data_IF_506917111732
#
_entry.id   IF_506917111732
#
_cell.length_a   1.000
_cell.length_b   1.000
_cell.length_c   1.000
_cell.angle_alpha   90.00
_cell.angle_beta   90.00
_cell.angle_gamma   90.00
#
_symmetry.space_group_name_H-M   'P 1'
#
loop_
_entity.id
_entity.type
_entity.pdbx_description
1 polymer ?
#
# COMPACT_ATOMS: atom_id res chain seq x y z
N UNK A 1 61.10 0.46 27.43
CA UNK A 1 61.46 -0.14 25.65
C UNK A 1 59.88 0.56 25.28
N UNK A 2 59.55 1.51 25.00
CA UNK A 2 60.01 1.78 23.85
C UNK A 2 59.02 0.65 21.94
N UNK A 3 58.42 0.47 21.15
CA UNK A 3 57.84 2.20 20.54
C UNK A 3 56.72 2.04 19.92
N UNK A 4 55.64 3.04 20.11
CA UNK A 4 55.34 4.08 19.23
C UNK A 4 54.83 3.78 17.58
N UNK A 5 53.92 4.02 17.17
CA UNK A 5 53.61 4.42 16.04
C UNK A 5 52.26 5.07 15.62
N UNK A 6 51.99 6.52 15.52
CA UNK A 6 51.11 7.51 15.12
C UNK A 6 51.50 7.24 13.71
N UNK A 7 49.83 7.90 12.89
CA UNK A 7 49.78 8.39 11.73
C UNK A 7 48.58 9.03 11.86
N UNK A 8 48.06 10.49 11.79
CA UNK A 8 48.21 11.44 11.56
C UNK A 8 48.08 11.70 9.97
N UNK A 9 46.77 12.09 9.78
CA UNK A 9 46.18 12.75 8.82
C UNK A 9 46.24 14.42 8.43
N UNK A 10 47.23 14.18 7.84
CA UNK A 10 47.50 16.02 7.14
C UNK A 10 46.69 16.07 6.05
N UNK A 11 46.32 17.60 6.53
CA UNK A 11 45.79 18.35 5.44
C UNK A 11 47.10 19.07 4.96
N UNK A 12 46.68 18.87 3.21
CA UNK A 12 47.57 20.51 2.63
C UNK A 12 46.78 20.67 1.66
N UNK A 13 46.56 21.85 1.31
CA UNK A 13 45.94 23.01 0.53
C UNK A 13 47.35 23.69 -0.18
N UNK A 14 46.77 23.52 -2.00
CA UNK A 14 47.56 24.79 -2.64
C UNK A 14 47.16 24.48 -4.07
N UNK A 15 46.37 24.95 -5.00
CA UNK A 15 46.02 26.35 -5.58
C UNK A 15 46.42 26.22 -7.53
N UNK A 16 45.86 26.06 -8.24
CA UNK A 16 46.28 27.34 -9.19
C UNK A 16 46.76 26.17 -10.66
N UNK A 17 46.05 26.22 -11.42
CA UNK A 17 46.43 27.20 -12.65
C UNK A 17 46.43 25.83 -14.28
N UNK A 18 45.00 25.93 -14.83
CA UNK A 18 44.68 27.15 -16.32
C UNK A 18 45.42 25.90 -17.25
N UNK A 19 44.24 25.91 -18.43
CA UNK A 19 44.45 25.99 -20.16
C UNK A 19 43.23 25.04 -21.16
N UNK A 20 42.48 25.58 -20.89
CA UNK A 20 42.30 26.24 -22.52
C UNK A 20 41.55 25.14 -23.62
N UNK A 21 40.34 25.10 -23.69
CA UNK A 21 40.90 23.79 -25.29
C UNK A 21 39.68 24.69 -26.12
N UNK A 22 40.84 24.82 -27.37
CA UNK A 22 40.67 25.09 -28.81
C UNK A 22 39.92 24.43 -30.07
N UNK A 23 38.68 25.40 -30.40
CA UNK A 23 37.81 24.88 -31.64
C UNK A 23 39.09 24.86 -32.79
N UNK A 24 38.39 23.40 -33.54
CA UNK A 24 38.52 23.09 -34.86
C UNK A 24 37.23 23.26 -35.49
N UNK A 25 37.09 23.88 -36.18
CA UNK A 25 36.20 23.64 -37.43
C UNK A 25 36.58 22.98 -39.00
N UNK A 26 36.03 22.07 -39.31
CA UNK A 26 36.06 21.38 -40.35
C UNK A 26 35.48 21.38 -41.45
N UNK A 27 35.49 22.59 -42.70
CA UNK A 27 35.07 22.94 -43.61
C UNK A 27 34.24 21.71 -44.42
N UNK A 28 33.21 21.63 -44.84
CA UNK A 28 33.02 20.63 -45.86
C UNK A 28 32.03 21.87 -46.82
N UNK A 29 32.64 22.09 -48.27
CA UNK A 29 31.84 22.69 -48.91
C UNK A 29 30.68 21.71 -50.11
N UNK A 30 29.96 22.44 -50.59
CA UNK A 30 29.50 21.61 -51.27
C UNK A 30 28.40 22.44 -52.10
N UNK A 31 28.63 22.27 -53.42
CA UNK A 31 28.33 23.60 -54.49
C UNK A 31 26.54 23.31 -55.04
N UNK A 32 25.95 24.65 -55.64
CA UNK A 32 24.85 24.29 -56.50
C UNK A 32 24.70 25.58 -56.96
N UNK A 33 24.14 25.02 -58.53
CA UNK A 33 24.59 26.19 -59.04
C UNK A 33 23.28 27.92 -59.21
N UNK A 34 24.32 28.59 -59.94
CA UNK A 34 23.27 30.23 -60.50
C UNK A 34 22.05 30.15 -61.46
N UNK A 35 21.47 30.71 -61.08
CA UNK A 35 19.96 30.86 -62.55
C UNK A 35 20.12 32.73 -61.62
N UNK A 36 20.02 33.18 -63.35
CA UNK A 36 18.98 34.32 -63.66
C UNK A 36 18.74 35.63 -62.98
N UNK A 37 19.28 36.64 -63.51
CA UNK A 37 19.52 37.88 -63.04
C UNK A 37 17.69 38.03 -63.87
N UNK A 38 16.40 38.99 -62.67
CA UNK A 38 15.70 39.95 -63.41
C UNK A 38 15.40 40.82 -62.19
N UNK A 39 15.99 42.07 -62.86
CA UNK A 39 15.49 43.70 -62.16
C UNK A 39 14.09 43.49 -62.32
N UNK A 40 13.14 44.16 -61.13
CA UNK A 40 12.55 45.02 -61.16
C UNK A 40 11.54 45.71 -59.71
N UNK A 41 11.88 47.19 -59.67
CA UNK A 41 11.60 47.82 -58.58
C UNK A 41 10.41 47.14 -58.18
N UNK A 42 10.15 47.27 -56.87
CA UNK A 42 8.85 47.42 -55.88
C UNK A 42 9.71 47.66 -54.62
N UNK A 43 9.40 48.39 -54.06
CA UNK A 43 9.80 49.32 -52.30
C UNK A 43 9.49 48.24 -51.65
N UNK A 44 9.17 47.29 -51.16
CA UNK A 44 8.66 46.58 -50.52
C UNK A 44 9.25 46.82 -49.11
N UNK A 45 8.69 47.63 -48.44
CA UNK A 45 8.78 47.88 -46.79
C UNK A 45 9.40 46.97 -46.30
N UNK A 46 10.88 46.68 -45.99
CA UNK A 46 10.37 45.27 -45.02
C UNK A 46 10.37 45.60 -43.36
N UNK A 47 9.10 45.74 -43.35
CA UNK A 47 8.09 45.15 -41.95
C UNK A 47 9.26 44.15 -41.28
N UNK A 48 10.56 44.57 -41.04
CA UNK A 48 11.38 43.78 -39.75
C UNK A 48 11.18 44.00 -38.13
N UNK A 49 9.85 44.17 -38.02
CA UNK A 49 9.00 44.17 -36.26
C UNK A 49 8.32 43.45 -36.45
N UNK A 50 7.90 42.47 -35.28
CA UNK A 50 7.29 41.70 -35.15
C UNK A 50 5.85 42.37 -34.35
N UNK A 51 4.82 42.37 -35.06
CA UNK A 51 3.86 43.03 -34.25
C UNK A 51 3.05 42.14 -33.50
N UNK A 52 2.53 42.67 -32.70
CA UNK A 52 2.09 41.98 -31.26
C UNK A 52 0.15 41.60 -31.66
N UNK A 53 -0.29 40.85 -31.56
CA UNK A 53 -1.48 40.07 -31.57
C UNK A 53 -2.41 41.42 -31.71
N UNK A 54 -3.52 41.17 -31.83
CA UNK A 54 -4.77 42.54 -31.38
C UNK A 54 -5.34 42.00 -30.30
N UNK A 55 -4.78 41.12 -29.20
CA UNK A 55 -5.42 41.42 -27.72
C UNK A 55 -4.81 40.94 -26.86
N UNK A 56 -4.14 42.12 -26.27
CA UNK A 56 -3.02 41.86 -25.49
C UNK A 56 -3.59 43.05 -24.05
N UNK A 57 -4.89 42.48 -23.40
CA UNK A 57 -5.16 42.75 -21.97
C UNK A 57 -5.79 44.65 -22.32
N UNK A 58 -6.74 45.22 -20.87
CA UNK A 58 -6.81 46.30 -21.14
C UNK A 58 -5.75 47.41 -21.08
N UNK A 59 -5.93 48.48 -21.65
CA UNK A 59 -5.11 49.29 -22.06
C UNK A 59 -3.98 49.60 -23.35
N UNK A 60 -4.67 48.71 -24.29
CA UNK A 60 -3.29 48.92 -25.17
C UNK A 60 -3.56 49.70 -26.58
N UNK A 61 -3.12 50.81 -27.10
CA UNK A 61 -3.64 50.95 -28.69
C UNK A 61 -3.13 49.97 -29.60
N UNK A 62 -3.62 49.97 -31.01
CA UNK A 62 -3.00 49.25 -31.56
C UNK A 62 -2.52 49.59 -32.60
N UNK A 63 -1.46 50.72 -32.50
CA UNK A 63 -0.30 51.40 -32.86
C UNK A 63 1.13 51.52 -32.06
N UNK A 64 0.90 50.92 -30.84
CA UNK A 64 2.13 50.83 -30.08
C UNK A 64 3.48 49.90 -30.47
N UNK A 65 4.47 50.13 -30.56
CA UNK A 65 5.33 48.97 -31.14
C UNK A 65 6.14 48.19 -29.44
N UNK A 66 5.46 47.05 -29.82
CA UNK A 66 6.01 45.80 -28.75
C UNK A 66 7.63 46.53 -28.31
N UNK A 67 7.96 46.83 -26.47
CA UNK A 67 9.32 46.51 -26.32
C UNK A 67 10.15 45.39 -26.53
N UNK A 68 11.19 45.27 -27.10
CA UNK A 68 12.20 43.77 -27.50
C UNK A 68 12.99 43.81 -26.30
N UNK A 69 12.70 44.64 -24.97
CA UNK A 69 13.42 43.76 -24.17
C UNK A 69 12.52 43.61 -22.68
N UNK A 70 11.20 43.37 -22.96
CA UNK A 70 10.45 42.89 -22.17
C UNK A 70 9.49 41.75 -22.59
N UNK A 71 10.22 40.28 -22.32
CA UNK A 71 9.84 39.10 -23.22
C UNK A 71 8.38 38.71 -23.05
N UNK A 72 8.37 39.21 -21.65
CA UNK A 72 6.63 38.73 -21.49
C UNK A 72 5.86 39.70 -22.08
N UNK A 73 5.87 40.56 -23.03
CA UNK A 73 4.77 41.13 -23.96
C UNK A 73 4.79 40.23 -25.09
N UNK A 74 5.67 39.60 -25.09
CA UNK A 74 5.75 38.83 -26.60
C UNK A 74 5.17 37.46 -26.66
N UNK A 75 4.84 36.95 -25.26
CA UNK A 75 4.35 35.44 -25.16
C UNK A 75 3.04 35.73 -24.85
N UNK A 76 2.46 35.13 -26.39
CA UNK A 76 1.24 35.16 -26.74
C UNK A 76 0.85 33.93 -25.37
N UNK A 77 0.00 33.89 -24.46
CA UNK A 77 -0.76 32.85 -23.24
C UNK A 77 -0.65 31.51 -24.32
N UNK A 78 -1.70 31.94 -25.48
CA UNK A 78 -2.45 31.04 -26.12
C UNK A 78 -1.04 29.71 -27.01
N UNK A 79 0.08 30.27 -26.87
CA UNK A 79 0.98 29.70 -27.79
C UNK A 79 2.00 29.33 -26.81
N UNK A 80 1.85 29.41 -25.53
CA UNK A 80 2.23 29.02 -24.05
C UNK A 80 1.65 27.61 -23.82
N UNK A 81 0.37 28.01 -23.78
CA UNK A 81 -0.33 26.62 -23.18
C UNK A 81 -0.53 25.92 -24.29
N UNK A 82 -0.55 26.20 -25.81
CA UNK A 82 -0.41 24.85 -27.45
C UNK A 82 1.02 24.16 -26.79
N UNK A 83 2.63 24.84 -26.51
CA UNK A 83 3.19 24.42 -26.55
C UNK A 83 3.58 23.49 -25.28
N UNK A 84 3.04 23.57 -23.68
CA UNK A 84 2.79 23.22 -22.66
C UNK A 84 1.87 21.40 -22.77
N UNK A 85 0.71 21.96 -23.65
CA UNK A 85 -0.37 21.21 -24.09
C UNK A 85 0.65 19.85 -24.94
N UNK A 86 1.36 20.45 -25.96
CA UNK A 86 2.67 19.60 -27.47
C UNK A 86 3.20 18.59 -26.68
N UNK A 87 3.99 19.03 -25.69
CA UNK A 87 4.62 18.98 -24.69
C UNK A 87 4.22 17.30 -23.55
N UNK A 88 3.66 17.96 -23.32
CA UNK A 88 2.57 16.86 -21.95
C UNK A 88 1.91 15.91 -23.09
N UNK A 89 1.36 16.40 -24.37
CA UNK A 89 0.89 15.04 -25.27
C UNK A 89 1.72 14.36 -25.84
N UNK A 90 3.43 14.78 -26.35
CA UNK A 90 4.48 14.32 -26.50
C UNK A 90 4.89 12.89 -25.47
N UNK A 91 4.75 13.67 -24.47
CA UNK A 91 5.55 12.70 -22.87
C UNK A 91 4.44 11.88 -22.89
N UNK A 92 3.23 12.34 -22.90
CA UNK A 92 2.09 10.94 -22.87
C UNK A 92 2.09 10.19 -23.43
N UNK A 93 2.42 10.62 -24.91
CA UNK A 93 2.22 9.44 -26.16
C UNK A 93 3.96 8.48 -25.92
N UNK A 94 5.17 9.16 -25.35
CA UNK A 94 6.58 8.80 -25.49
C UNK A 94 5.86 7.36 -24.91
N UNK A 95 5.95 7.83 -23.54
CA UNK A 95 5.20 6.88 -22.65
C UNK A 95 4.38 5.84 -22.24
N UNK A 96 3.90 5.66 -23.53
CA UNK A 96 2.73 4.97 -24.26
C UNK A 96 3.94 4.18 -24.75
N UNK A 97 4.68 4.93 -25.86
CA UNK A 97 5.41 3.81 -26.88
C UNK A 97 6.68 3.44 -26.90
N UNK A 98 7.10 3.93 -25.08
CA UNK A 98 8.63 3.42 -25.00
C UNK A 98 8.36 2.04 -24.15
N UNK A 99 8.25 0.81 -24.70
CA UNK A 99 8.44 -0.50 -24.01
C UNK A 99 9.74 -0.02 -23.06
N UNK A 100 9.53 -0.55 -21.84
CA UNK A 100 10.19 -0.62 -20.65
C UNK A 100 10.60 -2.06 -20.68
N UNK A 101 11.44 -2.52 -20.99
CA UNK A 101 11.37 -3.77 -20.20
C UNK A 101 11.34 -4.61 -18.67
N UNK A 102 10.05 -4.47 -18.56
CA UNK A 102 10.17 -4.65 -17.27
C UNK A 102 10.39 -5.49 -16.14
N UNK A 103 10.92 -6.55 -17.21
CA UNK A 103 11.68 -8.03 -16.70
C UNK A 103 12.92 -7.31 -16.00
N UNK A 104 13.58 -6.33 -16.65
CA UNK A 104 15.13 -5.90 -15.89
C UNK A 104 14.83 -4.93 -14.43
N UNK A 105 13.88 -4.96 -14.47
CA UNK A 105 13.08 -3.68 -13.03
C UNK A 105 13.44 -4.67 -11.68
N UNK A 106 14.56 -4.12 -11.30
CA UNK A 106 14.66 -5.38 -10.10
C UNK A 106 14.39 -4.27 -8.94
N UNK A 107 13.67 -4.66 -7.81
CA UNK A 107 13.20 -3.85 -6.79
C UNK A 107 14.75 -3.14 -5.90
N UNK A 108 14.80 -2.34 -5.24
CA UNK A 108 16.47 -2.05 -4.70
C UNK A 108 16.53 -2.59 -3.66
N UNK A 109 15.40 -3.68 -2.65
CA UNK A 109 15.88 -4.54 -1.35
C UNK A 109 15.69 -6.10 -1.71
N UNK A 110 15.86 -6.81 -0.95
CA UNK A 110 15.42 -8.04 -0.82
C UNK A 110 14.00 -8.37 0.36
N UNK A 111 12.66 -8.64 -0.17
CA UNK A 111 12.03 -8.98 0.39
C UNK A 111 12.22 -9.98 1.64
N UNK A 112 12.68 -10.72 1.46
CA UNK A 112 13.63 -11.48 3.21
C UNK A 112 14.01 -10.35 3.73
N UNK A 113 14.56 -9.68 4.05
CA UNK A 113 15.40 -8.16 4.53
C UNK A 113 14.95 -7.55 5.36
N UNK A 114 13.18 -7.16 4.33
CA UNK A 114 11.99 -6.69 5.36
C UNK A 114 11.43 -7.25 5.94
N UNK A 115 11.01 -8.45 5.92
CA UNK A 115 10.44 -9.93 6.63
C UNK A 115 11.36 -9.94 7.89
N UNK A 116 12.48 -10.26 7.52
CA UNK A 116 13.25 -10.33 8.91
C UNK A 116 13.37 -8.89 9.48
N UNK A 117 13.57 -7.57 9.25
CA UNK A 117 13.42 -6.26 9.89
C UNK A 117 12.56 -6.53 10.76
N UNK A 118 11.10 -6.93 9.99
CA UNK A 118 9.62 -6.46 10.60
C UNK A 118 9.45 -7.89 11.75
N UNK A 119 10.34 -9.19 11.57
CA UNK A 119 10.23 -10.34 12.57
C UNK A 119 11.15 -9.73 14.02
N UNK A 120 12.16 -9.25 13.88
CA UNK A 120 12.83 -8.15 15.05
C UNK A 120 12.52 -7.32 15.41
N UNK A 121 11.75 -6.68 15.29
CA UNK A 121 10.40 -5.67 15.86
C UNK A 121 9.58 -6.34 16.79
N UNK A 122 8.80 -7.68 16.01
CA UNK A 122 8.03 -8.56 16.27
C UNK A 122 8.50 -9.35 17.75
N UNK A 123 9.66 -9.89 17.96
CA UNK A 123 10.48 -9.85 18.94
C UNK A 123 10.26 -9.54 19.85
N UNK A 124 10.87 -8.16 20.26
CA UNK A 124 10.37 -6.94 21.10
C UNK A 124 8.65 -6.52 21.43
N UNK A 125 7.81 -6.80 20.37
CA UNK A 125 6.35 -6.16 20.56
C UNK A 125 5.77 -7.38 20.03
N UNK A 126 5.22 -8.59 20.10
CA UNK A 126 4.80 -9.65 19.64
C UNK A 126 3.48 -9.27 19.56
N UNK A 127 2.55 -8.66 20.36
CA UNK A 127 1.03 -8.20 20.11
C UNK A 127 1.43 -8.18 18.66
N UNK A 128 2.24 -6.65 18.34
CA UNK A 128 2.32 -6.14 16.81
C UNK A 128 2.30 -6.94 15.48
N UNK A 129 2.67 -8.25 15.33
CA UNK A 129 2.65 -9.18 14.38
C UNK A 129 0.86 -9.97 13.80
N UNK A 130 0.15 -9.82 14.72
CA UNK A 130 -1.20 -10.39 14.42
C UNK A 130 -1.93 -8.61 13.79
N UNK A 131 -1.38 -7.50 14.41
CA UNK A 131 -1.75 -5.96 14.17
C UNK A 131 -1.74 -5.98 12.99
N UNK A 132 -0.13 -6.19 12.65
CA UNK A 132 0.47 -6.05 11.17
C UNK A 132 -0.39 -7.44 10.22
N UNK A 133 -1.02 -8.49 10.44
CA UNK A 133 -1.67 -9.18 9.60
C UNK A 133 -2.83 -8.21 9.89
N UNK A 134 -3.61 -7.52 10.38
CA UNK A 134 -4.92 -6.66 10.85
C UNK A 134 -4.56 -6.13 9.57
N UNK A 135 -3.76 -4.47 9.34
CA UNK A 135 -3.45 -3.84 8.38
C UNK A 135 -3.53 -3.82 7.58
N UNK A 136 -2.99 -5.25 7.26
CA UNK A 136 -3.26 -5.36 5.80
C UNK A 136 -4.58 -6.11 5.15
N UNK A 137 -5.37 -6.38 6.28
CA UNK A 137 -6.60 -6.23 5.41
C UNK A 137 -7.36 -5.35 5.66
N UNK A 138 -7.07 -3.97 6.98
CA UNK A 138 -7.69 -2.82 6.84
C UNK A 138 -7.25 -1.97 5.64
N UNK A 139 -6.28 -2.08 5.05
CA UNK A 139 -6.03 -1.86 3.97
C UNK A 139 -6.59 -1.83 3.12
N UNK A 140 -6.74 -3.04 2.46
CA UNK A 140 -7.66 -3.81 1.03
C UNK A 140 -8.73 -3.26 1.46
N UNK A 141 -9.55 -3.66 2.19
CA UNK A 141 -10.99 -3.37 2.45
C UNK A 141 -11.00 -2.15 2.49
N UNK A 142 -10.21 -0.69 3.05
CA UNK A 142 -10.29 0.68 2.54
C UNK A 142 -10.12 0.84 0.92
N UNK A 143 -9.22 -0.01 -0.45
CA UNK A 143 -9.09 0.27 -1.47
C UNK A 143 -10.25 -0.29 -1.93
N UNK A 144 -11.15 -1.20 -1.22
CA UNK A 144 -12.40 -2.13 -1.88
C UNK A 144 -14.03 -1.17 -1.78
N UNK A 145 -13.63 0.07 -0.75
CA UNK A 145 -14.85 0.74 -0.35
C UNK A 145 -15.16 0.31 0.79
N UNK A 146 -14.26 -0.56 1.55
CA UNK A 146 -15.05 -0.74 2.69
C UNK A 146 -14.29 -0.69 4.10
N UNK A 147 -14.31 0.53 4.29
CA UNK A 147 -13.74 1.17 5.55
C UNK A 147 -14.79 1.35 6.94
N UNK A 148 -14.00 0.31 7.58
CA UNK A 148 -15.52 -0.12 8.59
C UNK A 148 -15.38 1.22 10.21
N UNK A 149 -16.87 1.37 10.66
CA UNK A 149 -16.90 2.35 11.78
C UNK A 149 -16.83 1.76 12.94
N UNK A 150 -16.95 0.44 12.64
CA UNK A 150 -17.49 -0.38 13.94
C UNK A 150 -16.92 -2.11 13.69
N UNK A 151 -16.62 -2.64 14.65
CA UNK A 151 -16.07 -4.06 14.66
C UNK A 151 -17.17 -4.67 14.68
N UNK A 152 -18.64 -4.29 14.70
CA UNK A 152 -19.52 -5.32 14.21
C UNK A 152 -19.68 -5.67 13.05
N UNK A 153 -19.56 -4.39 11.98
CA UNK A 153 -19.37 -5.13 10.52
C UNK A 153 -17.69 -5.46 10.49
N UNK A 154 -16.80 -5.38 10.58
CA UNK A 154 -15.40 -5.53 10.32
C UNK A 154 -14.34 -4.85 11.35
N UNK A 155 -12.75 -5.70 11.25
CA UNK A 155 -12.07 -4.87 12.41
C UNK A 155 -10.92 -4.39 10.92
N UNK A 156 -11.87 -3.59 9.91
CA UNK A 156 -11.18 -2.80 9.03
C UNK A 156 -11.68 -1.00 9.81
N UNK A 157 -11.52 -0.89 10.79
CA UNK A 157 -11.81 0.33 11.40
C UNK A 157 -10.40 1.00 11.93
N UNK A 158 -9.72 1.90 12.18
CA UNK A 158 -8.63 3.04 11.68
C UNK A 158 -8.34 2.76 13.69
N UNK A 159 -8.65 2.61 14.44
CA UNK A 159 -8.14 2.65 15.54
C UNK A 159 -7.62 1.17 15.99
N UNK A 160 -6.41 1.64 17.20
CA UNK A 160 -5.52 0.47 17.44
C UNK A 160 -4.27 0.26 16.27
N UNK A 161 -4.19 1.43 15.45
CA UNK A 161 -3.10 1.34 14.90
C UNK A 161 -1.69 2.04 15.21
N UNK A 162 -1.86 2.96 16.06
CA UNK A 162 -0.61 4.04 16.72
C UNK A 162 0.72 2.89 16.27
N UNK A 163 0.87 1.73 16.87
CA UNK A 163 2.05 1.13 17.95
C UNK A 163 2.63 0.65 16.55
N UNK A 164 1.74 -0.33 15.59
CA UNK A 164 1.98 -0.89 14.13
C UNK A 164 2.34 0.53 13.01
N UNK A 165 1.72 1.56 13.27
CA UNK A 165 2.76 2.54 12.42
C UNK A 165 3.57 3.24 12.68
N UNK A 166 3.95 2.86 14.14
CA UNK A 166 5.68 2.82 14.39
C UNK A 166 6.05 2.20 13.96
N UNK A 167 6.22 0.65 13.16
CA UNK A 167 6.47 -0.90 12.59
C UNK A 167 7.03 0.02 11.54
N UNK A 168 5.82 0.39 10.91
CA UNK A 168 5.77 0.98 9.27
C UNK A 168 6.97 2.11 8.75
N UNK A 169 7.07 2.53 9.84
CA UNK A 169 7.53 4.01 9.98
C UNK A 169 9.34 3.71 10.09
N UNK A 170 9.80 2.28 10.97
CA UNK A 170 11.19 2.39 11.23
C UNK A 170 10.99 0.94 10.14
N UNK A 171 10.69 0.66 9.43
CA UNK A 171 10.51 -0.79 8.30
C UNK A 171 11.16 0.53 6.66
N UNK A 172 10.08 1.41 6.49
CA UNK A 172 10.08 2.70 5.56
C UNK A 172 11.55 3.32 5.82
N UNK A 173 11.36 3.63 7.15
CA UNK A 173 13.26 4.71 7.15
C UNK A 173 14.68 3.53 6.86
N UNK A 174 14.59 2.46 6.97
CA UNK A 174 15.20 1.65 6.68
C UNK A 174 15.60 0.89 5.12
N UNK A 175 14.30 1.34 4.78
CA UNK A 175 14.37 0.75 3.52
C UNK A 175 13.12 1.83 2.09
N UNK A 176 14.10 3.45 2.05
CA UNK A 176 13.16 4.32 2.01
C UNK A 176 12.94 4.25 0.44
N UNK A 177 13.99 3.34 -0.64
CA UNK A 177 13.19 3.06 -1.56
C UNK A 177 12.15 2.78 -2.22
N UNK A 178 11.32 1.89 -1.23
CA UNK A 178 10.16 0.94 -1.00
C UNK A 178 9.16 1.95 -1.32
N UNK A 179 7.95 1.88 -1.53
CA UNK A 179 6.67 2.01 -0.99
C UNK A 179 6.17 1.74 0.31
N UNK A 180 5.37 2.61 1.32
CA UNK A 180 4.74 1.84 1.90
C UNK A 180 3.63 0.92 2.05
N UNK A 181 2.85 1.09 1.05
CA UNK A 181 2.13 0.04 0.88
C UNK A 181 2.92 -1.41 0.67
N UNK A 182 3.78 -1.70 -0.13
CA UNK A 182 5.14 -2.65 -0.09
C UNK A 182 5.19 -3.24 1.08
N UNK A 183 6.26 -2.24 1.82
CA UNK A 183 6.25 -2.57 3.34
C UNK A 183 5.15 -2.75 4.18
N UNK A 184 4.13 -2.09 3.87
CA UNK A 184 2.76 -2.82 4.90
C UNK A 184 2.43 -4.07 4.66
N UNK A 185 2.44 -4.20 3.37
CA UNK A 185 2.55 -5.82 2.92
C UNK A 185 3.13 -7.42 3.36
N UNK A 186 4.63 -6.44 3.31
CA UNK A 186 5.95 -7.43 3.21
C UNK A 186 6.24 -7.37 5.15
N UNK A 187 5.29 -6.40 6.17
CA UNK A 187 5.41 -6.22 7.48
C UNK A 187 4.29 -7.59 7.68
N UNK A 188 3.06 -7.46 7.26
CA UNK A 188 2.31 -8.46 7.38
C UNK A 188 2.23 -10.14 7.13
N UNK A 189 2.56 -10.24 6.10
CA UNK A 189 4.05 -11.47 5.44
C UNK A 189 4.65 -12.02 7.05
N UNK A 190 5.09 -11.06 7.45
CA UNK A 190 6.83 -11.12 8.44
C UNK A 190 5.42 -11.25 9.68
N UNK A 191 4.76 -11.01 9.76
CA UNK A 191 3.37 -11.22 11.04
C UNK A 191 2.98 -12.79 10.38
N UNK A 192 2.43 -13.06 9.70
CA UNK A 192 2.23 -14.61 9.75
C UNK A 192 3.73 -15.30 9.72
N UNK A 193 4.58 -15.19 9.02
CA UNK A 193 5.63 -16.01 9.76
C UNK A 193 6.54 -16.22 11.54
N UNK A 194 5.98 -14.82 11.62
CA UNK A 194 6.30 -14.84 13.05
C UNK A 194 5.28 -15.62 14.23
N UNK A 195 4.07 -15.38 13.84
CA UNK A 195 2.84 -16.25 14.36
C UNK A 195 3.01 -17.85 14.07
N UNK A 196 3.86 -18.18 13.14
CA UNK A 196 3.97 -19.88 12.72
C UNK A 196 2.88 -20.15 11.61
N UNK A 197 2.49 -19.27 10.86
CA UNK A 197 0.97 -19.23 10.10
C UNK A 197 1.86 -19.73 8.78
N UNK A 198 1.21 -20.01 7.47
CA UNK A 198 2.04 -20.30 6.12
C UNK A 198 2.00 -19.10 5.38
N UNK A 199 3.39 -19.16 4.77
CA UNK A 199 3.64 -17.57 4.58
C UNK A 199 4.61 -17.81 3.33
N UNK A 200 5.32 -18.87 2.95
CA UNK A 200 6.13 -19.07 1.86
C UNK A 200 5.68 -18.99 0.71
N UNK A 201 4.23 -19.93 0.39
CA UNK A 201 4.06 -19.48 -1.29
C UNK A 201 3.43 -17.78 -0.93
N UNK A 202 3.15 -17.38 -0.24
CA UNK A 202 2.79 -15.86 -0.37
C UNK A 202 4.04 -14.84 -0.20
N UNK A 203 4.93 -15.36 0.50
CA UNK A 203 6.32 -14.36 0.38
C UNK A 203 7.29 -14.42 -1.25
N UNK A 204 6.93 -15.99 -1.54
CA UNK A 204 7.45 -16.31 -2.91
C UNK A 204 6.90 -15.98 -4.15
N UNK A 205 5.47 -15.81 -4.22
CA UNK A 205 4.65 -14.88 -5.26
C UNK A 205 4.55 -13.93 -5.23
N UNK A 206 5.29 -13.02 -3.63
CA UNK A 206 5.07 -11.62 -3.51
C UNK A 206 5.35 -10.46 -4.55
N UNK A 207 4.63 -9.89 -5.57
CA UNK A 207 5.33 -8.53 -6.13
C UNK A 207 5.11 -7.37 -5.58
N UNK A 208 5.76 -6.52 -6.21
CA UNK A 208 6.03 -5.22 -5.70
C UNK A 208 5.46 -4.25 -6.58
N UNK A 209 5.99 -2.96 -5.98
CA UNK A 209 5.52 -1.93 -7.01
C UNK A 209 4.24 -0.94 -7.03
N UNK A 210 3.65 -1.62 -5.45
CA UNK A 210 2.35 -0.89 -4.66
C UNK A 210 3.03 0.71 -4.87
N UNK A 211 1.45 1.54 -5.27
CA UNK A 211 1.73 2.56 -5.14
C UNK A 211 0.89 3.43 -3.69
N UNK A 212 1.38 4.38 -3.77
CA UNK A 212 1.52 5.36 -2.30
C UNK A 212 0.42 6.31 -2.63
N UNK A 213 -0.63 6.10 -3.31
CA UNK A 213 -2.02 6.78 -4.23
C UNK A 213 -2.32 7.50 -2.61
N UNK A 214 -2.61 8.68 -3.48
CA UNK A 214 -3.41 9.73 -2.52
C UNK A 214 -5.06 9.73 -2.50
N UNK A 215 -5.25 8.83 -3.56
CA UNK A 215 -6.58 8.38 -3.93
C UNK A 215 -7.40 7.61 -2.86
N UNK A 216 -8.88 8.45 -1.96
CA UNK A 216 -9.68 8.17 -1.14
C UNK A 216 -10.63 7.51 -1.93
N UNK A 217 -10.51 6.30 -1.80
CA UNK A 217 -11.86 5.44 -2.35
C UNK A 217 -13.12 6.27 -1.32
N UNK A 218 -14.34 5.81 -1.97
CA UNK A 218 -15.19 6.02 -1.41
C UNK A 218 -15.91 4.75 -0.69
N UNK A 219 -16.49 5.17 0.41
CA UNK A 219 -17.51 4.11 0.98
C UNK A 219 -18.80 3.81 0.13
N UNK A 220 -18.70 2.13 -0.01
CA UNK A 220 -20.08 2.03 -0.52
C UNK A 220 -21.22 1.66 0.25
N UNK A 221 -21.81 1.86 -0.72
CA UNK A 221 -23.54 2.12 -0.44
C UNK A 221 -23.97 0.96 -0.29
N UNK A 222 -24.73 0.28 1.02
CA UNK A 222 -25.55 -0.86 0.66
C UNK A 222 -26.61 -0.35 -0.33
N UNK A 223 -27.44 -1.75 -1.31
CA UNK A 223 -28.35 -1.33 -1.63
C UNK A 223 -29.98 -1.16 -0.91
N UNK A 224 -29.72 -1.75 0.01
CA UNK A 224 -31.09 -2.11 0.84
C UNK A 224 -30.51 -0.34 1.43
N UNK A 225 -31.27 0.63 1.75
CA UNK A 225 -31.35 1.65 2.59
C UNK A 225 -31.09 1.81 4.19
N UNK A 226 -31.90 0.35 4.64
CA UNK A 226 -31.96 0.00 5.40
C UNK A 226 -30.90 -0.71 6.26
N UNK A 227 -30.55 -1.22 5.64
CA UNK A 227 -29.06 -2.13 6.14
C UNK A 227 -28.07 -0.92 6.27
N UNK A 228 -27.47 -1.32 7.52
CA UNK A 228 -26.46 -0.31 8.20
C UNK A 228 -24.76 -0.82 7.55
N UNK A 229 -24.80 -2.32 8.55
CA UNK A 229 -23.73 -3.15 7.83
C UNK A 229 -23.65 -3.99 6.86
N UNK A 230 -22.46 -4.08 6.12
CA UNK A 230 -22.12 -5.44 5.06
C UNK A 230 -22.06 -6.80 5.43
N UNK A 231 -22.29 -7.81 5.25
CA UNK A 231 -21.73 -9.01 5.51
C UNK A 231 -20.18 -9.36 5.41
N UNK A 232 -19.87 -10.10 6.23
CA UNK A 232 -18.50 -9.98 6.26
C UNK A 232 -18.24 -11.09 4.74
N UNK A 233 -18.58 -12.18 3.42
CA UNK A 233 -18.94 -12.63 2.57
C UNK A 233 -18.68 -11.62 1.95
N UNK A 234 -19.43 -10.37 1.81
CA UNK A 234 -19.33 -9.29 0.78
C UNK A 234 -18.62 -8.23 0.38
N UNK A 235 -17.84 -8.53 1.95
CA UNK A 235 -16.79 -7.63 2.09
C UNK A 235 -15.08 -7.95 1.99
N UNK A 236 -15.53 -9.76 1.73
CA UNK A 236 -14.16 -10.34 1.32
C UNK A 236 -14.25 -10.64 -0.12
N UNK A 237 -15.24 -10.83 -0.19
CA UNK A 237 -15.57 -10.99 -1.52
C UNK A 237 -15.10 -9.76 -2.81
N UNK A 238 -15.31 -9.05 -2.12
CA UNK A 238 -14.74 -7.73 -2.73
C UNK A 238 -13.00 -7.01 -2.55
N UNK A 239 -13.00 -7.63 -1.57
CA UNK A 239 -11.35 -8.03 -1.15
C UNK A 239 -10.32 -8.52 -2.22
N UNK A 240 -10.46 -8.44 -3.56
CA UNK A 240 -9.46 -9.06 -4.65
C UNK A 240 -10.27 -10.38 -5.18
N UNK A 241 -11.60 -10.45 -5.26
CA UNK A 241 -12.37 -11.65 -5.73
C UNK A 241 -11.84 -12.61 -5.22
N UNK A 242 -12.33 -13.25 -4.23
CA UNK A 242 -12.05 -14.35 -3.27
C UNK A 242 -12.87 -15.64 -3.99
N UNK A 243 -13.00 -16.60 -4.09
CA UNK A 243 -13.98 -17.37 -3.75
C UNK A 243 -14.44 -17.92 -2.64
N UNK A 244 -15.74 -18.40 -1.97
CA UNK A 244 -15.65 -18.76 -1.08
C UNK A 244 -14.89 -19.41 -0.08
N UNK A 245 -14.76 -20.48 -0.70
CA UNK A 245 -13.26 -21.31 0.22
C UNK A 245 -11.90 -20.21 0.69
N UNK A 246 -11.43 -19.14 -0.19
CA UNK A 246 -10.59 -18.48 0.15
C UNK A 246 -11.10 -17.51 1.06
N UNK A 247 -12.29 -17.22 1.17
CA UNK A 247 -13.36 -16.26 2.44
C UNK A 247 -13.17 -16.82 3.35
N UNK A 248 -13.13 -17.82 3.18
CA UNK A 248 -13.83 -18.69 4.82
C UNK A 248 -12.29 -19.09 5.21
N UNK A 249 -11.19 -19.54 4.02
CA UNK A 249 -9.59 -19.63 4.78
C UNK A 249 -9.17 -18.40 5.33
N UNK A 250 -9.23 -17.15 4.84
CA UNK A 250 -8.87 -15.85 5.62
C UNK A 250 -9.52 -15.69 6.88
N UNK A 251 -10.41 -16.00 7.23
CA UNK A 251 -10.91 -15.47 8.70
C UNK A 251 -9.95 -16.60 9.77
N UNK A 252 -8.84 -17.33 9.67
CA UNK A 252 -8.30 -18.12 10.58
C UNK A 252 -7.44 -17.47 11.32
N UNK A 253 -7.06 -15.94 10.65
CA UNK A 253 -6.20 -14.81 11.01
C UNK A 253 -7.07 -14.34 12.41
N UNK A 254 -8.13 -14.93 12.44
CA UNK A 254 -8.69 -14.49 14.25
C UNK A 254 -8.39 -15.66 14.88
N UNK A 255 -7.50 -16.97 14.69
CA UNK A 255 -6.89 -17.67 15.78
C UNK A 255 -5.73 -17.13 16.76
N UNK A 256 -5.20 -15.81 16.24
CA UNK A 256 -3.94 -14.97 16.65
C UNK A 256 -4.77 -13.66 16.85
N UNK A 257 -4.03 -12.90 18.14
CA UNK A 257 -4.12 -11.45 18.19
C UNK A 257 -4.78 -11.55 19.43
N UNK A 258 -5.38 -10.22 19.53
CA UNK A 258 -6.58 -10.34 20.95
C UNK A 258 -7.37 -9.16 20.61
N UNK A 259 -8.24 -8.54 21.76
CA UNK A 259 -9.26 -7.25 21.32
C UNK A 259 -8.55 -6.52 22.58
N UNK A 260 -8.85 -4.80 21.80
CA UNK A 260 -8.51 -4.00 22.53
C UNK A 260 -9.71 -2.97 22.94
N UNK A 261 -9.37 -2.25 23.84
CA UNK A 261 -10.14 -1.57 24.47
C UNK A 261 -10.42 -0.31 23.30
N UNK A 262 -9.74 0.39 22.68
CA UNK A 262 -9.89 1.30 22.00
C UNK A 262 -10.13 0.95 20.75
N UNK A 263 -10.46 -0.08 20.23
CA UNK A 263 -11.07 -1.11 18.86
C UNK A 263 -12.09 -1.48 19.02
N UNK A 264 -12.47 -2.55 19.74
CA UNK A 264 -13.82 -3.14 20.31
C UNK A 264 -13.98 -2.94 21.39
N UNK A 265 -13.38 -1.66 22.33
CA UNK A 265 -14.38 -2.04 24.08
C UNK A 265 -13.75 -3.22 24.55
N UNK A 266 -13.06 -3.74 24.39
CA UNK A 266 -12.99 -5.10 25.43
C UNK A 266 -11.54 -5.10 25.43
N UNK A 267 -10.73 -5.72 26.37
CA UNK A 267 -9.74 -6.25 26.57
C UNK A 267 -9.78 -7.56 27.38
N UNK A 268 -8.63 -8.08 27.60
CA UNK A 268 -8.27 -9.31 27.80
C UNK A 268 -8.89 -10.59 27.50
N UNK A 269 -9.54 -10.75 26.03
CA UNK A 269 -10.42 -11.50 25.32
C UNK A 269 -9.38 -11.56 23.81
N UNK A 270 -9.84 -12.89 23.47
CA UNK A 270 -9.16 -13.40 21.98
C UNK A 270 -10.45 -13.89 21.06
N UNK A 271 -10.51 -14.68 20.23
CA UNK A 271 -11.09 -15.01 19.47
C UNK A 271 -11.63 -16.74 19.51
N UNK A 272 -10.40 -17.40 20.10
CA UNK A 272 -10.25 -18.77 20.86
C UNK A 272 -9.60 -18.95 21.60
N UNK A 273 -9.32 -18.12 22.12
CA UNK A 273 -8.36 -18.48 23.85
C UNK A 273 -6.48 -18.65 23.80
N UNK A 274 -6.11 -18.59 22.36
CA UNK A 274 -4.86 -18.23 21.98
C UNK A 274 -4.53 -17.19 21.34
N UNK A 275 -3.27 -16.79 21.29
CA UNK A 275 -2.52 -15.61 20.39
C UNK A 275 -1.87 -15.78 19.75
N UNK A 276 -0.74 -16.59 19.78
CA UNK A 276 0.56 -16.75 19.01
C UNK A 276 0.89 -17.83 18.23
N UNK A 277 -0.40 -18.49 17.55
CA UNK A 277 -0.19 -19.77 16.49
C UNK A 277 -1.24 -19.65 15.54
N UNK A 278 -0.74 -18.90 14.27
CA UNK A 278 -1.86 -19.10 12.89
C UNK A 278 -1.88 -20.29 12.64
N UNK A 279 -3.22 -21.10 12.48
CA UNK A 279 -3.81 -22.44 12.44
C UNK A 279 -5.37 -22.31 12.15
N UNK A 280 -5.24 -23.68 11.62
CA UNK A 280 -6.77 -23.94 11.38
C UNK A 280 -7.34 -24.16 12.85
N UNK A 281 -6.86 -23.98 13.74
CA UNK A 281 -7.55 -24.10 15.23
C UNK A 281 -9.15 -23.16 15.33
N UNK A 282 -8.97 -22.05 14.79
CA UNK A 282 -10.08 -21.02 14.57
C UNK A 282 -11.16 -22.25 14.12
N UNK A 283 -11.25 -22.54 13.06
CA UNK A 283 -12.50 -23.74 12.74
C UNK A 283 -12.91 -24.58 13.63
N UNK A 284 -11.79 -25.45 14.20
CA UNK A 284 -12.35 -26.55 15.38
C UNK A 284 -12.73 -26.01 16.56
N UNK A 285 -12.24 -24.30 16.89
CA UNK A 285 -12.89 -24.14 18.31
C UNK A 285 -14.44 -23.14 17.48
N UNK A 286 -14.78 -22.74 16.48
CA UNK A 286 -16.02 -22.83 16.31
C UNK A 286 -17.09 -23.51 16.13
N UNK A 287 -16.67 -24.66 15.77
CA UNK A 287 -17.48 -26.25 15.61
C UNK A 287 -17.52 -26.55 17.06
N UNK A 288 -16.89 -26.67 18.07
CA UNK A 288 -16.43 -27.26 19.61
C UNK A 288 -17.40 -26.27 20.61
N UNK A 289 -17.55 -25.01 20.18
CA UNK A 289 -18.23 -24.03 21.08
C UNK A 289 -19.95 -23.90 20.69
N UNK A 290 -20.02 -24.02 19.22
CA UNK A 290 -20.90 -22.90 18.39
C UNK A 290 -22.44 -22.96 19.68
N UNK A 291 -22.68 -23.98 20.49
CA UNK A 291 -23.76 -24.42 21.03
C UNK A 291 -23.61 -22.97 22.24
N UNK A 292 -22.43 -23.02 22.57
CA UNK A 292 -21.46 -22.66 23.83
C UNK A 292 -21.99 -20.95 23.79
N UNK A 293 -21.95 -20.59 22.69
CA UNK A 293 -22.22 -18.69 22.56
C UNK A 293 -23.17 -18.18 23.19
N UNK A 294 -22.93 -17.17 24.08
CA UNK A 294 -23.74 -16.57 24.53
C UNK A 294 -23.87 -15.16 24.59
N UNK A 295 -24.60 -14.32 23.88
CA UNK A 295 -24.67 -12.60 23.90
C UNK A 295 -23.72 -11.60 24.58
N UNK A 296 -23.24 -10.75 24.07
CA UNK A 296 -22.18 -10.07 25.23
C UNK A 296 -22.44 -8.60 24.74
N UNK A 297 -22.56 -8.53 26.05
CA UNK A 297 -23.09 -6.76 26.49
C UNK A 297 -21.34 -5.85 26.63
N UNK A 298 -20.88 -5.13 25.45
CA UNK A 298 -19.80 -4.46 25.82
C UNK A 298 -20.30 -2.98 26.69
N UNK A 299 -19.95 -3.21 27.93
CA UNK A 299 -20.25 -1.91 28.86
C UNK A 299 -19.41 -0.58 28.23
N UNK A 300 -20.06 0.81 28.51
CA UNK A 300 -19.34 1.65 28.48
C UNK A 300 -18.24 1.74 29.86
N UNK A 301 -17.01 1.76 28.90
CA UNK A 301 -16.02 2.45 30.84
C UNK A 301 -15.18 3.34 30.24
N UNK A 302 -14.38 3.82 31.47
CA UNK A 302 -13.79 4.89 30.97
C UNK A 302 -12.35 4.81 29.65
N UNK A 303 -11.83 3.72 29.40
CA UNK A 303 -10.96 3.51 29.05
C UNK A 303 -11.33 2.91 27.35
N UNK A 304 -12.75 2.75 26.82
CA UNK A 304 -13.32 2.06 25.50
C UNK A 304 -13.82 3.53 25.18
N UNK A 305 -13.33 4.64 25.79
CA UNK A 305 -14.23 6.31 25.04
C UNK A 305 -13.90 6.32 23.56
N UNK A 306 -12.83 5.60 22.77
CA UNK A 306 -11.99 5.84 21.70
C UNK A 306 -13.38 5.19 20.27
N UNK A 307 -13.80 4.08 21.02
CA UNK A 307 -15.17 3.52 20.44
C UNK A 307 -16.18 4.43 20.55
N UNK A 308 -16.96 5.11 19.80
CA UNK A 308 -17.63 6.07 20.17
C UNK A 308 -19.31 5.07 19.56
N UNK A 309 -19.56 4.43 19.49
CA UNK A 309 -20.78 3.48 19.36
C UNK A 309 -19.72 1.87 19.42
N UNK A 310 -20.35 1.00 20.43
CA UNK A 310 -19.89 -0.25 21.48
C UNK A 310 -20.66 -1.16 20.29
N UNK A 311 -19.77 -1.97 20.38
CA UNK A 311 -20.51 -3.08 19.49
C UNK A 311 -21.39 -4.17 20.09
N UNK A 312 -22.54 -4.39 19.36
CA UNK A 312 -23.94 -5.25 19.90
C UNK A 312 -24.11 -6.25 19.66
N UNK A 313 -22.89 -6.98 18.31
CA UNK A 313 -23.17 -8.68 17.78
C UNK A 313 -22.04 -9.27 18.49
N UNK A 314 -21.57 -8.80 19.48
CA UNK A 314 -20.66 -9.83 19.81
C UNK A 314 -21.38 -10.98 20.95
N UNK A 315 -20.83 -12.19 20.47
CA UNK A 315 -20.47 -13.51 21.17
C UNK A 315 -19.94 -13.98 22.29
N UNK A 316 -19.76 -14.39 23.28
CA UNK A 316 -18.67 -14.89 24.25
C UNK A 316 -18.70 -16.44 24.77
N UNK A 317 -18.09 -17.46 24.87
CA UNK A 317 -17.84 -18.46 25.66
C UNK A 317 -16.70 -18.47 26.83
N UNK A 318 -16.47 -19.20 27.60
CA UNK A 318 -15.64 -18.93 28.40
C UNK A 318 -15.31 -20.29 28.61
N UNK A 319 -13.62 -20.42 27.95
CA UNK A 319 -12.95 -21.59 27.81
C UNK A 319 -12.04 -22.18 28.91
N UNK A 320 -11.85 -23.24 29.63
CA UNK A 320 -11.20 -23.65 30.59
C UNK A 320 -9.48 -23.60 30.15
N UNK A 321 -8.45 -23.17 30.73
CA UNK A 321 -6.91 -23.26 30.21
C UNK A 321 -6.18 -23.77 31.80
N UNK A 322 -5.96 -25.39 31.31
CA UNK A 322 -5.01 -25.16 32.47
C UNK A 322 -3.31 -24.60 32.50
N UNK A 323 -2.94 -23.70 33.28
CA UNK A 323 -1.65 -22.73 33.27
C UNK A 323 -1.02 -22.72 34.29
N UNK A 324 0.02 -23.78 34.11
CA UNK A 324 1.28 -24.20 35.58
C UNK A 324 0.09 -25.10 36.94
N UNK A 325 -0.68 -25.50 36.38
CA UNK A 325 -1.58 -26.74 37.27
C UNK A 325 -2.77 -25.73 37.93
N UNK A 326 -2.58 -24.44 37.69
CA UNK A 326 -4.29 -24.00 37.85
C UNK A 326 -4.89 -23.62 36.75
N UNK A 327 -6.55 -23.62 36.99
CA UNK A 327 -7.49 -23.53 35.84
C UNK A 327 -8.12 -22.27 35.90
N UNK A 328 -7.66 -21.52 34.70
CA UNK A 328 -7.79 -20.22 34.39
C UNK A 328 -9.11 -20.43 33.52
N UNK A 329 -9.70 -19.03 33.76
CA UNK A 329 -11.06 -19.01 32.54
C UNK A 329 -10.91 -18.00 31.17
N UNK A 330 -10.60 -18.18 30.26
CA UNK A 330 -10.29 -17.23 28.90
C UNK A 330 -11.49 -16.95 28.23
N UNK A 331 -11.87 -15.37 28.13
CA UNK A 331 -13.11 -15.33 27.80
C UNK A 331 -12.23 -15.27 26.05
N UNK A 332 -13.86 -16.13 25.53
CA UNK A 332 -13.17 -15.81 24.12
C UNK A 332 -14.53 -15.38 23.30
N UNK A 333 -14.54 -14.42 22.08
CA UNK A 333 -15.48 -13.68 21.53
C UNK A 333 -15.13 -14.00 20.56
N UNK A 334 -16.32 -13.54 19.72
CA UNK A 334 -16.68 -13.76 18.10
C UNK A 334 -17.55 -13.06 17.91
N UNK A 335 -17.60 -12.23 16.70
CA UNK A 335 -19.09 -11.34 15.93
C UNK A 335 -20.16 -12.65 15.95
N UNK A 336 -21.20 -12.40 15.89
CA UNK A 336 -22.38 -12.88 15.34
C UNK A 336 -22.77 -13.37 14.34
N UNK A 337 -22.09 -12.36 13.07
CA UNK A 337 -22.22 -12.84 11.90
C UNK A 337 -21.03 -13.93 11.96
N UNK A 338 -19.97 -13.50 12.18
CA UNK A 338 -18.99 -15.26 11.69
C UNK A 338 -19.78 -16.62 12.13
N UNK A 339 -20.37 -16.48 13.40
CA UNK A 339 -21.22 -17.76 13.22
C UNK A 339 -22.45 -17.54 13.02
N UNK A 340 -22.88 -16.77 11.94
CA UNK A 340 -23.60 -17.60 10.62
C UNK A 340 -23.37 -18.16 9.51
N UNK A 341 -21.72 -18.52 9.69
CA UNK A 341 -20.81 -18.79 8.73
C UNK A 341 -21.27 -20.59 8.87
N UNK A 342 -21.76 -21.23 10.38
CA UNK A 342 -21.74 -21.97 10.76
C UNK A 342 -23.40 -22.32 10.23
N UNK A 343 -24.26 -21.59 10.15
CA UNK A 343 -25.70 -21.87 9.85
C UNK A 343 -26.08 -21.99 8.10
N UNK A 344 -24.63 -21.45 7.15
CA UNK A 344 -24.69 -21.42 5.99
C UNK A 344 -24.40 -23.07 5.36
N UNK A 345 -25.05 -23.64 4.65
CA UNK A 345 -24.25 -25.35 4.50
C UNK A 345 -23.01 -25.11 3.45
N UNK A 346 -22.98 -24.12 2.72
CA UNK A 346 -21.61 -23.90 1.83
C UNK A 346 -20.53 -24.10 2.62
N UNK A 347 -20.88 -22.86 3.14
CA UNK A 347 -19.76 -21.97 4.78
C UNK A 347 -19.43 -23.33 5.98
N UNK A 348 -20.35 -23.46 6.02
CA UNK A 348 -20.00 -24.99 6.77
C UNK A 348 -19.34 -26.04 6.52
N UNK A 349 -19.73 -26.69 5.59
CA UNK A 349 -18.82 -27.33 4.91
C UNK A 349 -17.12 -27.27 4.44
N UNK A 350 -17.23 -25.78 4.42
CA UNK A 350 -15.60 -25.56 4.33
C UNK A 350 -15.03 -25.05 5.68
N UNK A 351 -15.89 -25.06 6.69
CA UNK A 351 -14.97 -24.79 8.50
C UNK A 351 -15.05 -26.76 8.44
N UNK A 352 -15.74 -27.49 8.29
CA UNK A 352 -15.69 -28.60 8.65
C UNK A 352 -14.88 -29.28 8.03
N UNK A 353 -14.36 -28.75 6.76
CA UNK A 353 -13.18 -29.17 5.86
C UNK A 353 -12.12 -28.66 6.60
N UNK A 354 -11.75 -27.26 6.66
CA UNK A 354 -10.83 -27.12 7.02
C UNK A 354 -10.42 -27.27 8.82
N UNK A 355 -10.95 -27.10 9.43
CA UNK A 355 -10.93 -27.69 10.90
C UNK A 355 -10.12 -29.53 10.78
N UNK A 356 -10.31 -30.51 9.47
CA UNK A 356 -9.88 -31.55 9.74
C UNK A 356 -9.17 -31.55 8.39
N UNK A 357 -8.76 -30.87 8.21
CA UNK A 357 -7.43 -30.85 6.54
C UNK A 357 -7.26 -29.29 7.12
N UNK A 358 -5.76 -29.30 7.58
CA UNK A 358 -4.79 -28.37 7.86
C UNK A 358 -4.01 -27.70 6.32
N UNK A 359 -3.81 -28.95 5.72
CA UNK A 359 -3.03 -28.40 4.43
C UNK A 359 -3.71 -27.99 2.99
N UNK A 360 -4.93 -28.59 3.11
CA UNK A 360 -6.06 -27.63 2.48
C UNK A 360 -6.28 -26.14 2.75
N UNK A 361 -6.30 -25.83 4.21
CA UNK A 361 -7.05 -24.63 4.69
C UNK A 361 -5.36 -23.60 4.11
N UNK A 362 -4.15 -23.99 4.30
CA UNK A 362 -2.94 -23.21 3.99
C UNK A 362 -2.91 -23.32 2.98
N UNK A 363 -3.20 -24.09 2.00
CA UNK A 363 -3.20 -23.74 0.31
C UNK A 363 -3.90 -22.87 -0.13
N UNK A 364 -5.54 -22.75 0.62
CA UNK A 364 -6.29 -21.59 -0.02
C UNK A 364 -6.37 -20.33 0.98
N UNK A 365 -5.38 -20.34 1.86
CA UNK A 365 -5.47 -19.32 3.16
C UNK A 365 -3.92 -18.44 2.14
N UNK A 366 -2.92 -18.80 1.89
CA UNK A 366 -2.28 -18.21 0.86
C UNK A 366 -2.75 -17.43 0.00
N UNK A 367 -3.27 -18.16 -0.99
CA UNK A 367 -4.05 -18.04 -2.27
C UNK A 367 -5.22 -16.73 -1.57
N UNK A 368 -5.94 -16.95 -0.51
CA UNK A 368 -6.54 -15.67 -0.54
C UNK A 368 -6.31 -14.43 0.23
N UNK A 369 -4.84 -14.68 0.86
CA UNK A 369 -3.67 -13.52 1.48
C UNK A 369 -3.30 -12.90 0.20
N UNK A 370 -2.43 -13.47 -0.45
CA UNK A 370 -1.95 -13.05 -1.75
C UNK A 370 -2.84 -12.34 -2.97
N UNK A 371 -3.84 -12.79 -2.91
CA UNK A 371 -4.80 -12.08 -3.55
C UNK A 371 -5.67 -10.85 -3.25
N UNK A 372 -6.11 -10.52 -1.62
CA UNK A 372 -5.89 -9.50 -0.74
C UNK A 372 -4.74 -8.64 -0.70
N UNK A 373 -3.40 -8.83 -1.12
CA UNK A 373 -2.53 -8.15 -0.40
C UNK A 373 -2.37 -7.23 -1.68
N UNK A 374 -2.73 -8.08 -2.74
CA UNK A 374 -2.46 -7.08 -4.31
C UNK A 374 -3.91 -6.62 -5.03
N UNK A 375 -4.97 -6.37 -3.97
CA UNK A 375 -6.03 -6.52 -4.59
C UNK A 375 -5.97 -4.86 -4.39
N UNK A 376 -6.88 -4.54 -6.11
CA UNK A 376 -7.32 -3.37 -6.63
C UNK A 376 -5.42 -1.80 -6.73
N UNK A 377 -4.62 -2.80 -6.78
CA UNK A 377 -3.47 -2.15 -6.91
C UNK A 377 -3.59 -2.77 -8.74
N UNK A 378 -2.38 -1.56 -9.17
CA UNK A 378 -2.52 -1.77 -10.79
C UNK A 378 -0.89 -1.95 -11.20
N UNK A 379 -0.63 -2.93 -12.20
CA UNK A 379 0.65 -3.08 -12.55
C UNK A 379 1.80 -3.44 -11.55
N UNK A 380 1.60 -4.10 -10.82
CA UNK A 380 2.19 -4.91 -9.70
C UNK A 380 3.30 -5.66 -10.66
N UNK A 381 4.56 -5.85 -10.01
CA UNK A 381 5.51 -6.81 -10.71
C UNK A 381 6.02 -7.36 -10.40
N UNK A 382 6.30 -8.80 -10.98
CA UNK A 382 7.13 -10.14 -10.65
C UNK A 382 8.44 -9.42 -9.51
N UNK A 383 8.48 -10.26 -8.85
CA UNK A 383 9.92 -10.38 -7.81
C UNK A 383 11.25 -10.66 -8.56
N UNK A 384 12.16 -9.99 -8.92
CA UNK A 384 13.59 -11.12 -9.09
C UNK A 384 14.61 -10.13 -8.06
N UNK A 385 15.25 -11.12 -7.65
CA UNK A 385 16.41 -10.58 -6.35
C UNK A 385 17.03 -9.68 -6.93
N UNK A 386 17.07 -8.63 -6.15
CA UNK A 386 18.01 -7.22 -6.41
C UNK A 386 19.94 -7.66 -6.45
N UNK A 387 20.15 -9.19 -5.97
CA UNK A 387 21.34 -9.51 -6.21
C UNK A 387 22.17 -10.40 -7.10
N UNK A 388 20.50 -11.11 -8.22
CA UNK A 388 20.56 -11.62 -8.63
C UNK A 388 21.49 -11.26 -10.10
N UNK A 389 22.52 -12.12 -10.79
CA UNK A 389 23.27 -11.46 -12.00
C UNK A 389 22.39 -11.22 -13.03
#
# INVERSE_FOLDING_TARGET
MLLHRSNAICLSSSLSAWCSAALFTRRLAHTAPAIGSVSSSSARTRHNTFTAPPSVGPGRKDTEEANPYKSWEHINHTWLILMCVACLCAGWLAGRFVEVDESKIKPKYAKEDVVASACKQFEFRPDLAATSIRVAFVLAARRAGFPANTVDESCAVVQGLNDVAGVMNYLSNTYPTSSMEDVASLAAIAGIKYLSGPYEEILDQWKWGRDDSDATPKRNIPKDPSQKLFSIMSILHAVGGLTEAECVALLACHSVGEFHEDVSGLDSATHIGKRYVLSNRYYQFLLEHEKAFAPLTVARTQDNKEVTTLPQTFKHVYVKENVGGKTKKRQCVVNASELELLQNKTWRALVVRYAADEELWREQFQSAFTKMIESNFKRLRLYSDPNSA
#
